data_IF_078540487547
#
_entry.id   IF_078540487547
#
_cell.length_a   1.000
_cell.length_b   1.000
_cell.length_c   1.000
_cell.angle_alpha   90.00
_cell.angle_beta   90.00
_cell.angle_gamma   90.00
#
_symmetry.space_group_name_H-M   'P 1'
#
loop_
_entity.id
_entity.type
_entity.pdbx_description
1 polymer ?
#
# COMPACT_ATOMS: atom_id res chain seq x y z
N UNK A 1 1.98 1.15 -12.06
CA UNK A 1 2.92 2.34 -12.33
C UNK A 1 1.96 3.82 -11.68
N UNK A 2 2.80 4.62 -11.47
CA UNK A 2 1.84 5.99 -10.65
C UNK A 2 1.28 7.11 -11.58
N UNK A 3 0.78 6.73 -12.93
CA UNK A 3 1.02 7.59 -13.94
C UNK A 3 -0.38 8.64 -13.46
N UNK A 4 -0.81 8.42 -12.56
CA UNK A 4 -2.35 9.20 -12.40
C UNK A 4 -1.44 10.29 -11.53
N UNK A 5 -1.79 11.59 -11.52
CA UNK A 5 -1.48 12.98 -10.63
C UNK A 5 -2.71 13.21 -9.73
N UNK A 6 -2.19 12.61 -8.71
CA UNK A 6 -3.12 12.50 -7.49
C UNK A 6 -3.23 14.10 -6.99
N UNK A 7 -3.56 14.69 -5.53
CA UNK A 7 -3.46 15.85 -4.58
C UNK A 7 -2.16 15.82 -4.14
N UNK A 8 -2.07 17.23 -3.75
CA UNK A 8 -0.56 18.01 -3.24
C UNK A 8 -0.12 16.59 -2.08
N UNK A 9 0.97 17.08 -1.92
CA UNK A 9 1.78 15.63 -0.90
C UNK A 9 1.18 16.58 0.54
N UNK A 10 1.28 18.04 0.16
CA UNK A 10 1.37 19.26 1.38
C UNK A 10 -0.32 18.91 1.94
N UNK A 11 -1.65 18.56 1.10
CA UNK A 11 -2.68 18.68 1.42
C UNK A 11 -3.01 17.43 2.56
N UNK A 12 -2.73 16.02 1.84
CA UNK A 12 -2.48 14.78 2.78
C UNK A 12 -1.49 14.85 3.89
N UNK A 13 -0.40 15.29 3.83
CA UNK A 13 0.72 15.10 5.29
C UNK A 13 -0.32 16.15 6.25
N UNK A 14 -0.45 17.66 6.03
CA UNK A 14 -1.65 18.09 6.45
C UNK A 14 -2.56 17.56 7.24
N UNK A 15 -3.71 17.16 6.39
CA UNK A 15 -4.98 16.28 6.94
C UNK A 15 -4.41 15.25 7.99
N UNK A 16 -3.17 14.61 7.35
CA UNK A 16 -2.73 13.30 8.55
C UNK A 16 -2.32 14.30 9.80
N UNK A 17 -1.86 15.50 9.97
CA UNK A 17 -1.35 15.97 10.89
C UNK A 17 -2.09 16.39 11.74
N UNK A 18 -3.86 16.99 11.10
CA UNK A 18 -4.35 17.15 11.32
C UNK A 18 -5.44 16.22 12.37
N UNK A 19 -5.52 15.12 12.56
CA UNK A 19 -6.48 14.25 12.09
C UNK A 19 -6.59 13.88 14.32
N UNK A 20 -8.38 14.32 14.08
CA UNK A 20 -8.80 14.28 15.23
C UNK A 20 -8.52 13.07 16.55
N UNK A 21 -7.99 13.27 17.76
CA UNK A 21 -7.53 12.00 18.38
C UNK A 21 -8.75 11.08 18.51
N UNK A 22 -9.98 11.29 18.58
CA UNK A 22 -11.32 10.13 18.53
C UNK A 22 -10.76 9.04 17.49
N UNK A 23 -10.29 9.63 16.17
CA UNK A 23 -9.79 8.74 15.33
C UNK A 23 -8.48 7.63 15.81
N UNK A 24 -7.62 8.21 16.77
CA UNK A 24 -6.65 7.46 17.53
C UNK A 24 -7.09 7.03 18.68
N UNK A 25 -8.53 6.74 18.75
CA UNK A 25 -8.53 5.89 19.90
C UNK A 25 -8.46 4.60 19.73
N UNK A 26 -8.46 3.49 20.61
CA UNK A 26 -8.13 2.36 20.59
C UNK A 26 -9.22 1.58 19.70
N UNK A 27 -8.61 0.89 18.73
CA UNK A 27 -9.38 0.08 17.61
C UNK A 27 -9.73 -1.28 18.76
N UNK A 28 -11.46 -1.52 18.18
CA UNK A 28 -11.68 -2.57 18.84
C UNK A 28 -11.25 -3.69 18.07
N UNK A 29 -10.73 -4.99 19.74
CA UNK A 29 -10.47 -6.21 18.74
C UNK A 29 -10.67 -6.86 20.20
N UNK A 30 -12.06 -8.10 19.76
CA UNK A 30 -12.45 -8.68 20.12
C UNK A 30 -13.49 -7.98 21.52
N UNK A 31 -13.38 -8.11 22.92
CA UNK A 31 -14.05 -7.16 23.74
C UNK A 31 -12.79 -5.91 23.98
N UNK A 32 -12.18 -5.80 23.94
CA UNK A 32 -10.66 -4.66 23.97
C UNK A 32 -11.50 -3.77 23.07
N UNK A 33 -11.10 -2.45 23.52
CA UNK A 33 -11.03 -0.70 22.64
C UNK A 33 -12.82 -0.84 22.44
N UNK A 34 -12.36 0.46 21.43
CA UNK A 34 -13.87 1.27 21.18
C UNK A 34 -13.95 0.69 19.82
N UNK A 35 -13.19 1.43 18.75
CA UNK A 35 -13.37 1.71 17.26
C UNK A 35 -13.71 0.65 16.66
N UNK A 36 -14.54 -0.26 16.44
CA UNK A 36 -15.23 -0.76 15.19
C UNK A 36 -14.63 -0.40 13.57
N UNK A 37 -13.08 -0.69 13.37
CA UNK A 37 -12.34 -0.54 12.45
C UNK A 37 -13.11 -1.53 10.95
N UNK A 38 -13.78 -2.34 11.00
CA UNK A 38 -14.28 -2.60 9.81
C UNK A 38 -15.56 -1.90 9.55
N UNK A 39 -16.16 -0.92 10.65
CA UNK A 39 -16.95 -0.58 10.29
C UNK A 39 -16.74 1.31 9.36
N UNK A 40 -16.01 1.49 9.56
CA UNK A 40 -15.46 2.99 9.33
C UNK A 40 -14.65 2.17 8.05
N UNK A 41 -14.12 1.81 7.68
CA UNK A 41 -14.07 1.09 6.38
C UNK A 41 -15.14 1.11 5.19
N UNK A 42 -16.18 0.52 6.30
CA UNK A 42 -17.26 0.16 5.50
C UNK A 42 -17.96 1.88 4.90
N UNK A 43 -18.42 2.25 5.85
CA UNK A 43 -18.18 4.12 5.81
C UNK A 43 -17.30 4.47 5.10
N UNK A 44 -16.28 4.25 5.14
CA UNK A 44 -15.40 5.26 3.59
C UNK A 44 -15.69 4.92 2.40
N UNK A 45 -15.61 3.36 2.27
CA UNK A 45 -16.24 2.84 0.85
C UNK A 45 -17.70 3.08 0.42
N UNK A 46 -18.55 3.40 0.95
CA UNK A 46 -19.72 3.95 1.43
C UNK A 46 -19.87 5.52 0.70
N UNK A 47 -18.97 6.51 1.38
CA UNK A 47 -18.76 7.46 0.87
C UNK A 47 -17.90 7.74 -0.08
N UNK A 48 -17.01 6.96 -0.28
CA UNK A 48 -16.72 7.00 -1.98
C UNK A 48 -17.38 6.30 -2.98
N UNK A 49 -18.72 5.96 -2.95
CA UNK A 49 -19.41 5.37 -3.64
C UNK A 49 -19.48 3.77 -4.15
N UNK A 50 -18.87 2.88 -3.20
CA UNK A 50 -17.95 1.44 -3.37
C UNK A 50 -18.34 0.55 -2.56
N UNK A 51 -19.70 0.73 -1.76
CA UNK A 51 -19.79 -0.14 -0.84
C UNK A 51 -19.78 -1.82 -0.91
N UNK A 52 -19.42 -2.43 -0.25
CA UNK A 52 -19.30 -3.66 -0.16
C UNK A 52 -19.77 -5.09 0.52
N UNK A 53 -20.17 -6.02 0.41
CA UNK A 53 -20.48 -6.65 1.22
C UNK A 53 -19.45 -7.43 2.47
N UNK A 54 -20.28 -7.61 4.21
CA UNK A 54 -19.76 -7.48 4.95
C UNK A 54 -18.47 -8.36 5.25
N UNK A 55 -18.39 -9.33 4.64
CA UNK A 55 -17.67 -10.66 4.46
C UNK A 55 -16.39 -10.51 4.08
N UNK A 56 -16.35 -9.13 3.26
CA UNK A 56 -15.27 -9.01 2.58
C UNK A 56 -14.22 -8.04 3.97
N UNK A 57 -15.02 -8.02 5.21
CA UNK A 57 -14.42 -6.65 5.98
C UNK A 57 -13.78 -7.01 7.31
N UNK A 58 -13.97 -8.70 7.14
CA UNK A 58 -13.86 -9.38 8.72
C UNK A 58 -12.33 -8.95 9.18
N UNK A 59 -11.57 -9.11 7.93
CA UNK A 59 -9.96 -8.86 8.15
C UNK A 59 -9.67 -7.68 9.03
N UNK A 60 -10.29 -6.68 9.26
CA UNK A 60 -10.65 -5.37 10.02
C UNK A 60 -11.41 -5.83 11.24
N UNK A 61 -11.91 -6.74 11.65
CA UNK A 61 -12.36 -6.93 12.72
C UNK A 61 -11.86 -7.26 14.08
N UNK A 62 -10.19 -7.47 13.37
CA UNK A 62 -9.28 -7.90 14.41
C UNK A 62 -9.12 -9.85 15.46
N UNK A 63 -8.77 -10.29 15.24
CA UNK A 63 -8.82 -11.78 16.05
C UNK A 63 -8.06 -11.82 17.58
N UNK A 64 -6.79 -11.02 17.79
CA UNK A 64 -5.95 -10.65 18.21
C UNK A 64 -5.18 -9.39 18.92
N UNK A 65 -5.90 -8.71 19.85
CA UNK A 65 -6.07 -7.01 20.46
C UNK A 65 -3.97 -6.53 20.36
N UNK A 66 -3.43 -7.86 20.79
CA UNK A 66 -1.87 -7.69 21.04
C UNK A 66 -1.29 -7.45 19.54
N UNK A 67 -1.50 -8.16 18.51
CA UNK A 67 -0.97 -8.29 17.47
C UNK A 67 -1.71 -7.38 16.45
N UNK A 68 -2.66 -6.97 16.26
CA UNK A 68 -3.78 -6.55 15.72
C UNK A 68 -3.74 -4.78 15.92
N UNK A 69 -4.11 -4.61 17.25
CA UNK A 69 -4.44 -3.41 17.61
C UNK A 69 -3.08 -2.47 16.72
N UNK A 70 -2.24 -2.33 16.46
CA UNK A 70 -1.26 -1.45 15.77
C UNK A 70 -1.62 -1.47 14.20
N UNK A 71 -1.65 -2.47 13.62
CA UNK A 71 -2.34 -2.72 12.03
C UNK A 71 -3.77 -2.13 11.78
N UNK A 72 -4.53 -2.12 13.09
CA UNK A 72 -5.58 -1.42 12.78
C UNK A 72 -6.11 0.06 13.12
N UNK A 73 -4.82 0.60 14.57
CA UNK A 73 -4.96 1.93 14.36
C UNK A 73 -3.91 2.34 12.79
N UNK A 74 -3.58 1.55 12.18
CA UNK A 74 -2.71 1.95 10.85
C UNK A 74 -4.05 2.36 9.86
N UNK A 75 -4.99 1.42 9.92
CA UNK A 75 -6.20 1.43 8.38
C UNK A 75 -6.81 1.97 9.27
N UNK A 76 -7.13 3.00 10.06
CA UNK A 76 -7.78 4.15 10.57
C UNK A 76 -7.39 5.18 10.29
N UNK A 77 -5.74 5.38 10.30
CA UNK A 77 -5.45 6.50 9.72
C UNK A 77 -5.50 6.59 8.34
N UNK A 78 -5.18 5.37 7.46
CA UNK A 78 -5.49 5.09 6.25
C UNK A 78 -6.93 5.55 5.75
N UNK A 79 -7.97 5.22 6.37
CA UNK A 79 -9.07 5.88 6.08
C UNK A 79 -9.59 7.13 6.44
N UNK A 80 -8.76 7.82 7.56
CA UNK A 80 -8.87 9.22 7.38
C UNK A 80 -8.55 10.09 6.01
N UNK A 81 -6.95 9.31 5.52
CA UNK A 81 -6.34 9.98 4.58
C UNK A 81 -7.47 9.50 3.17
N UNK A 82 -7.95 8.22 2.94
CA UNK A 82 -8.66 8.06 2.26
C UNK A 82 -9.73 8.87 1.74
N UNK A 83 -10.28 9.56 3.25
CA UNK A 83 -11.63 10.36 3.13
C UNK A 83 -11.36 11.59 2.53
N UNK A 84 -10.35 12.18 2.16
CA UNK A 84 -9.57 13.69 1.34
C UNK A 84 -10.79 13.52 0.27
N UNK A 85 -11.34 15.08 0.32
CA UNK A 85 -12.50 15.07 -1.27
C UNK A 85 -11.76 15.12 -2.48
N UNK A 86 -10.28 14.83 -2.47
CA UNK A 86 -9.76 13.87 -3.96
C UNK A 86 -10.40 13.04 -4.45
N UNK A 87 -9.64 12.14 -3.42
CA UNK A 87 -10.17 10.58 -3.23
C UNK A 87 -12.06 10.39 -3.59
N UNK A 88 -12.40 10.60 -2.67
CA UNK A 88 -13.87 11.26 -3.12
C UNK A 88 -14.40 11.38 -4.34
N UNK A 89 -14.11 12.40 -5.32
CA UNK A 89 -13.82 12.46 -6.69
C UNK A 89 -13.45 11.79 -7.13
N UNK A 90 -12.00 10.97 -7.28
CA UNK A 90 -11.40 9.82 -8.16
C UNK A 90 -12.28 8.99 -8.08
N UNK A 91 -12.75 8.57 -6.60
CA UNK A 91 -13.43 7.35 -6.58
C UNK A 91 -13.22 5.80 -6.88
N UNK A 92 -11.35 5.45 -6.61
CA UNK A 92 -10.81 4.90 -6.45
C UNK A 92 -11.61 3.56 -6.12
N UNK A 93 -11.45 2.43 -6.85
CA UNK A 93 -12.35 1.09 -6.88
C UNK A 93 -11.78 0.52 -5.46
N UNK A 94 -13.09 -0.50 -4.90
CA UNK A 94 -12.82 -1.13 -3.40
C UNK A 94 -11.44 -1.80 -3.62
N UNK A 95 -11.64 -2.56 -4.45
CA UNK A 95 -10.48 -3.63 -3.96
C UNK A 95 -9.33 -2.91 -4.17
N UNK A 96 -8.43 -2.12 -4.68
CA UNK A 96 -7.68 -1.40 -4.39
C UNK A 96 -7.39 -0.78 -2.95
N UNK A 97 -8.80 0.08 -2.82
CA UNK A 97 -8.76 0.58 -0.83
C UNK A 97 -7.93 -0.85 0.09
N UNK A 98 -9.19 -1.82 -0.36
CA UNK A 98 -9.38 -2.98 0.41
C UNK A 98 -7.71 -3.72 0.78
N UNK A 99 -7.28 -3.72 -0.69
CA UNK A 99 -5.68 -4.39 -0.65
C UNK A 99 -4.89 -3.10 -0.05
N UNK A 100 -5.02 -1.63 -0.46
CA UNK A 100 -3.96 -0.80 0.70
C UNK A 100 -4.05 -1.09 1.70
N UNK A 101 -5.28 -1.20 2.09
CA UNK A 101 -5.47 -1.00 4.07
C UNK A 101 -5.04 -2.26 4.47
N UNK A 102 -5.20 -3.35 3.98
CA UNK A 102 -4.92 -4.39 4.61
C UNK A 102 -2.80 -5.07 4.81
N UNK A 103 -2.63 -4.42 2.94
CA UNK A 103 -1.06 -5.11 2.72
C UNK A 103 -0.39 -3.76 3.96
N UNK A 104 -0.55 -2.44 3.02
CA UNK A 104 -0.22 -0.69 3.81
C UNK A 104 0.40 -1.33 5.68
N UNK A 105 -1.40 -1.79 5.82
CA UNK A 105 -1.32 -1.40 7.33
C UNK A 105 -0.45 -2.36 8.02
N UNK A 106 -0.98 -3.77 7.55
CA UNK A 106 0.01 -4.97 7.83
C UNK A 106 1.86 -4.68 7.93
N UNK A 107 2.25 -4.43 7.05
CA UNK A 107 3.58 -4.05 6.46
C UNK A 107 4.26 -2.76 7.54
N UNK A 108 3.34 -1.69 7.17
CA UNK A 108 4.06 -0.86 8.22
C UNK A 108 3.72 -1.10 9.76
N UNK A 109 2.75 -1.57 10.17
CA UNK A 109 2.35 -2.24 11.54
C UNK A 109 3.86 -2.67 12.01
N UNK A 110 4.29 -3.28 11.36
CA UNK A 110 5.86 -4.28 11.46
C UNK A 110 6.72 -3.68 11.91
N UNK A 111 6.75 -2.55 11.40
CA UNK A 111 8.09 -1.75 11.49
C UNK A 111 7.39 0.08 12.20
N UNK A 112 6.52 0.36 12.35
CA UNK A 112 6.42 1.46 13.47
C UNK A 112 4.94 1.74 13.96
N UNK A 113 5.22 2.53 14.31
CA UNK A 113 3.89 2.88 15.55
C UNK A 113 3.23 3.64 15.06
N UNK A 114 1.67 3.29 14.81
CA UNK A 114 0.47 4.50 14.48
C UNK A 114 0.81 5.37 14.67
N UNK A 115 0.84 6.14 16.53
CA UNK A 115 0.92 7.88 16.25
C UNK A 115 2.27 8.49 15.51
N UNK A 116 3.36 7.15 15.56
CA UNK A 116 4.54 8.01 14.62
C UNK A 116 4.21 8.37 13.34
N UNK A 117 2.83 7.54 12.61
CA UNK A 117 2.69 7.89 11.30
C UNK A 117 1.66 9.35 11.37
N UNK A 118 1.67 9.69 12.42
CA UNK A 118 1.24 11.35 12.63
C UNK A 118 1.56 12.71 13.44
N UNK A 119 2.89 11.85 14.26
CA UNK A 119 3.59 12.85 15.00
C UNK A 119 5.03 13.04 14.17
N UNK A 120 5.06 12.80 13.22
CA UNK A 120 6.42 12.15 12.91
C UNK A 120 6.48 12.83 11.09
N UNK A 121 6.93 14.14 10.59
CA UNK A 121 6.01 14.66 9.24
C UNK A 121 6.94 13.42 7.94
N UNK A 122 8.15 13.13 8.60
CA UNK A 122 8.71 12.35 7.37
C UNK A 122 7.90 10.62 7.09
N UNK A 123 7.33 10.27 8.40
CA UNK A 123 6.10 9.05 8.14
C UNK A 123 5.42 9.38 8.11
N UNK A 124 4.50 10.90 8.13
CA UNK A 124 3.30 11.56 7.65
C UNK A 124 3.45 11.57 5.71
N UNK A 125 4.74 11.83 5.52
CA UNK A 125 5.25 11.70 4.15
C UNK A 125 5.15 10.64 3.42
N UNK A 126 5.84 9.67 4.44
CA UNK A 126 6.13 7.76 3.83
C UNK A 126 4.56 7.28 3.65
N UNK A 127 3.75 7.50 4.61
CA UNK A 127 2.66 7.12 4.32
C UNK A 127 1.44 7.72 3.71
N UNK A 128 1.46 9.08 2.87
CA UNK A 128 1.11 9.60 2.01
C UNK A 128 1.07 9.33 0.83
N UNK A 129 2.42 9.18 0.73
CA UNK A 129 3.12 8.56 -0.63
C UNK A 129 2.71 7.06 -1.11
N UNK A 130 2.98 6.10 0.25
CA UNK A 130 2.76 4.91 -0.35
C UNK A 130 1.31 4.36 -0.58
N UNK A 131 0.15 5.15 0.00
CA UNK A 131 -1.36 5.48 0.04
C UNK A 131 -1.42 5.98 -1.68
N UNK A 132 -0.86 6.61 -2.07
CA UNK A 132 -0.80 6.81 -3.72
C UNK A 132 -0.05 6.22 -4.43
N UNK A 133 1.07 5.38 -4.45
CA UNK A 133 1.87 4.83 -4.66
C UNK A 133 0.60 3.25 -5.23
N UNK A 134 0.38 2.89 -4.31
CA UNK A 134 -0.73 1.52 -4.23
C UNK A 134 -2.04 1.98 -4.88
N UNK A 135 -2.64 3.10 -5.04
CA UNK A 135 -4.03 3.63 -5.57
C UNK A 135 -3.30 4.03 -7.26
N UNK A 136 -1.71 3.85 -7.68
CA UNK A 136 -1.53 4.20 -8.92
C UNK A 136 -1.48 5.37 -9.42
N UNK A 137 -1.28 6.55 -8.35
CA UNK A 137 -0.95 7.86 -8.18
C UNK A 137 0.23 8.53 -7.99
N UNK A 138 0.95 9.66 -8.12
CA UNK A 138 1.88 10.43 -8.07
C UNK A 138 1.14 11.75 -7.59
N UNK A 139 2.22 12.30 -6.61
CA UNK A 139 1.68 13.48 -5.28
C UNK A 139 1.54 14.50 -6.96
N UNK A 140 0.94 15.76 -6.82
CA UNK A 140 0.54 16.87 -7.79
C UNK A 140 2.07 17.80 -7.74
N UNK A 141 2.79 18.04 -8.89
CA UNK A 141 3.80 18.39 -9.46
C UNK A 141 5.19 17.41 -9.57
N UNK A 142 4.82 16.43 -9.17
CA UNK A 142 5.61 15.68 -9.20
C UNK A 142 5.78 14.78 -10.34
N UNK A 143 6.94 14.23 -11.07
CA UNK A 143 7.14 13.31 -12.49
C UNK A 143 7.31 11.96 -11.80
N UNK A 144 6.59 10.92 -12.74
CA UNK A 144 6.82 9.58 -12.40
C UNK A 144 7.82 9.01 -11.35
N UNK A 145 8.94 9.02 -12.23
CA UNK A 145 10.63 9.14 -11.79
C UNK A 145 10.53 10.06 -10.21
N UNK A 146 10.60 11.21 -9.90
CA UNK A 146 10.53 12.06 -9.15
C UNK A 146 9.95 10.97 -7.66
N UNK A 147 8.54 10.78 -8.06
CA UNK A 147 7.60 10.33 -7.00
C UNK A 147 8.21 8.98 -6.70
N UNK A 148 8.76 7.98 -7.34
CA UNK A 148 9.42 6.96 -6.94
C UNK A 148 10.63 6.72 -6.62
N UNK A 149 11.13 7.83 -7.30
CA UNK A 149 13.34 7.83 -5.95
C UNK A 149 12.93 8.46 -4.52
N UNK A 150 11.79 9.24 -4.45
CA UNK A 150 11.60 9.97 -3.15
C UNK A 150 11.04 8.85 -2.44
N UNK A 151 10.01 7.82 -2.77
CA UNK A 151 8.99 6.89 -1.70
C UNK A 151 10.25 5.87 -1.30
N UNK A 152 11.09 5.65 -2.57
CA UNK A 152 12.23 4.51 -2.49
C UNK A 152 13.73 5.14 -1.14
N UNK A 153 13.46 6.61 -1.41
CA UNK A 153 14.38 7.00 -0.14
C UNK A 153 13.86 7.36 1.18
N UNK A 154 12.19 7.09 1.05
CA UNK A 154 11.66 7.18 2.39
C UNK A 154 11.46 5.70 3.11
N UNK A 155 10.56 4.96 2.28
CA UNK A 155 10.10 3.86 2.77
C UNK A 155 10.78 2.60 2.75
N UNK A 156 11.76 2.08 4.02
CA UNK A 156 12.36 1.06 3.57
C UNK A 156 11.05 -0.38 3.18
N UNK A 157 9.99 -0.10 3.36
CA UNK A 157 9.22 -1.30 2.54
C UNK A 157 9.42 -1.09 0.95
N UNK A 158 9.48 -0.69 0.81
CA UNK A 158 9.29 -0.19 -0.98
C UNK A 158 10.87 -0.86 -1.29
N UNK A 159 11.96 0.07 -0.78
CA UNK A 159 12.85 -0.46 -0.69
C UNK A 159 13.47 -1.92 -1.36
N UNK A 160 12.47 -2.05 0.19
CA UNK A 160 12.56 -4.22 0.22
C UNK A 160 11.92 -4.98 -0.99
N UNK A 161 10.97 -4.25 -1.27
CA UNK A 161 10.08 -4.76 -2.39
C UNK A 161 10.69 -4.51 -3.92
N UNK A 162 11.13 -3.33 -4.50
CA UNK A 162 11.70 -3.05 -5.58
C UNK A 162 12.96 -3.82 -5.10
N UNK A 163 14.12 -4.36 -4.80
CA UNK A 163 15.30 -5.09 -4.48
C UNK A 163 14.47 -6.73 -4.70
N UNK A 164 13.48 -7.26 -3.90
CA UNK A 164 12.69 -8.37 -4.30
C UNK A 164 11.99 -8.54 -5.21
N UNK A 165 11.58 -7.30 -6.87
CA UNK A 165 10.79 -7.78 -7.89
C UNK A 165 12.35 -7.46 -8.85
N UNK A 166 13.30 -7.00 -8.48
CA UNK A 166 14.89 -6.95 -9.23
C UNK A 166 15.12 -8.46 -9.41
N UNK A 167 15.22 -8.60 -8.51
CA UNK A 167 15.63 -10.19 -7.97
C UNK A 167 14.98 -11.23 -9.06
N UNK A 168 13.70 -11.29 -8.70
CA UNK A 168 12.48 -11.72 -9.73
C UNK A 168 12.87 -11.83 -10.99
N UNK A 169 13.06 -10.64 -11.34
CA UNK A 169 13.71 -10.30 -12.71
C UNK A 169 14.39 -10.70 -12.97
N UNK A 170 15.82 -10.74 -12.21
CA UNK A 170 17.19 -11.05 -12.69
C UNK A 170 17.39 -12.71 -13.13
N UNK A 171 16.06 -13.05 -11.99
CA UNK A 171 16.43 -14.90 -12.16
C UNK A 171 15.75 -15.42 -13.30
N UNK A 172 14.53 -14.52 -13.65
CA UNK A 172 13.82 -14.51 -14.87
C UNK A 172 14.62 -14.44 -16.27
N UNK A 173 15.21 -13.35 -16.42
CA UNK A 173 15.75 -13.30 -17.36
C UNK A 173 17.48 -14.15 -17.03
N UNK A 174 17.60 -14.38 -16.58
CA UNK A 174 18.45 -15.61 -16.37
C UNK A 174 18.07 -16.93 -17.40
N UNK A 175 16.96 -17.35 -16.46
CA UNK A 175 16.48 -18.78 -16.74
C UNK A 175 15.92 -18.80 -18.54
N UNK A 176 15.53 -17.07 -18.77
CA UNK A 176 15.46 -17.14 -20.40
C UNK A 176 16.84 -17.40 -21.11
N UNK A 177 17.35 -17.11 -20.80
CA UNK A 177 19.01 -17.10 -20.94
C UNK A 177 19.83 -18.38 -21.39
N UNK A 178 19.44 -19.12 -20.16
CA UNK A 178 19.56 -20.42 -20.26
C UNK A 178 19.11 -21.77 -20.80
N UNK A 179 17.37 -21.35 -21.19
CA UNK A 179 17.11 -22.26 -22.10
C UNK A 179 17.18 -21.72 -23.55
N UNK A 180 17.14 -20.33 -24.25
CA UNK A 180 17.88 -20.03 -25.18
C UNK A 180 19.29 -20.33 -25.71
N UNK A 181 19.81 -20.87 -24.76
CA UNK A 181 21.80 -21.40 -24.92
C UNK A 181 21.22 -22.73 -24.87
N UNK A 182 20.43 -23.68 -24.23
CA UNK A 182 20.27 -25.29 -24.30
C UNK A 182 19.70 -24.98 -25.93
N UNK A 183 18.29 -24.72 -25.77
CA UNK A 183 17.88 -24.71 -27.18
C UNK A 183 18.75 -24.78 -28.77
N UNK A 184 20.00 -23.58 -28.46
CA UNK A 184 21.38 -23.22 -29.57
C UNK A 184 21.91 -24.48 -30.10
N UNK A 185 22.60 -24.81 -28.55
CA UNK A 185 23.17 -25.83 -28.22
C UNK A 185 22.49 -27.33 -29.19
N UNK A 186 21.05 -27.64 -28.85
CA UNK A 186 20.82 -28.91 -29.32
C UNK A 186 20.26 -28.57 -31.06
N UNK A 187 19.73 -27.57 -31.51
CA UNK A 187 19.82 -27.55 -32.68
C UNK A 187 20.78 -26.96 -33.72
N UNK A 188 22.43 -27.21 -32.84
CA UNK A 188 23.70 -27.32 -33.35
C UNK A 188 24.20 -28.52 -33.89
N UNK A 189 23.90 -29.08 -32.37
CA UNK A 189 23.99 -31.01 -32.36
C UNK A 189 23.75 -31.77 -33.34
N UNK A 190 21.85 -31.36 -33.57
CA UNK A 190 21.06 -31.98 -34.64
C UNK A 190 21.55 -31.42 -36.35
N UNK A 191 22.08 -30.70 -36.56
CA UNK A 191 22.89 -30.16 -37.61
C UNK A 191 24.15 -31.07 -38.01
N UNK A 192 25.16 -31.51 -36.85
CA UNK A 192 26.25 -32.01 -37.38
C UNK A 192 25.86 -33.89 -37.59
N UNK A 193 24.91 -34.09 -36.95
CA UNK A 193 24.37 -35.28 -37.10
C UNK A 193 23.65 -35.92 -38.16
N UNK A 194 23.45 -35.16 -39.08
CA UNK A 194 22.47 -34.76 -40.53
C UNK A 194 23.57 -35.02 -41.68
N UNK A 195 24.97 -34.83 -41.36
CA UNK A 195 26.03 -34.93 -42.55
C UNK A 195 26.75 -36.41 -42.62
#
# INVERSE_FOLDING_TARGET
MMEQQGPSLEALTRRLAEIPEEFLAEPRSGQQGHIHVAAVVQDLLTDLDNPVASERLFVFDGADFARDRNRLAIVLILCWLLHDDWFRQARPVADRILILLDDVGGELAKQVASRKLVSDPERREELARLALARLGCRPAGESEAQAQDRLVSLSSTERSRVLKASRVAEERARSIREALRKKAADESADKWTRE
#
